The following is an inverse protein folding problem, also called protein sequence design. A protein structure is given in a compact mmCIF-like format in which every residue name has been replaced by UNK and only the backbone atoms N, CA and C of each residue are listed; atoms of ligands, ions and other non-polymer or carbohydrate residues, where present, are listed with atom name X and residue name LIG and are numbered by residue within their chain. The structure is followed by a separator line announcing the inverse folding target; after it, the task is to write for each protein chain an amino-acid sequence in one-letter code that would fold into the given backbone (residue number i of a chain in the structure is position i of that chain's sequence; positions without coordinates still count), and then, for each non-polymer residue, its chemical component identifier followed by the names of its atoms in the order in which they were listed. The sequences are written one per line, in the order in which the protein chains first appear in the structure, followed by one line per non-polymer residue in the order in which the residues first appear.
data_IF_718405562601
#
_entry.id   IF_718405562601
#
_cell.length_a   1.000
_cell.length_b   1.000
_cell.length_c   1.000
_cell.angle_alpha   90.00
_cell.angle_beta   90.00
_cell.angle_gamma   90.00
#
_symmetry.space_group_name_H-M   'P 1'
#
loop_
_entity.id
_entity.type
_entity.pdbx_description
1 polymer ?
#
# COMPACT_ATOMS: atom_id res chain seq x y z
N UNK A 1 -15.75 51.61 -7.42
CA UNK A 1 -14.66 52.00 -7.57
C UNK A 1 -13.59 51.19 -8.07
N UNK A 2 -13.34 50.78 -9.54
CA UNK A 2 -12.30 49.99 -9.75
C UNK A 2 -10.56 50.48 -8.94
N UNK A 3 -10.56 49.41 -8.31
CA UNK A 3 -9.20 49.41 -7.55
C UNK A 3 -8.21 49.16 -8.95
N UNK A 4 -7.48 50.33 -8.63
CA UNK A 4 -6.42 50.07 -10.11
C UNK A 4 -5.18 48.69 -10.18
N UNK A 5 -4.90 48.50 -11.04
CA UNK A 5 -3.87 47.53 -11.17
C UNK A 5 -2.68 47.89 -10.48
N UNK A 6 -2.37 48.99 -9.84
CA UNK A 6 -1.43 49.23 -8.99
C UNK A 6 -1.87 48.73 -7.55
N UNK A 7 -2.74 49.02 -7.30
CA UNK A 7 -3.08 48.61 -5.95
C UNK A 7 -2.92 47.20 -5.85
N UNK A 8 -3.13 46.58 -6.71
CA UNK A 8 -3.40 44.56 -6.53
C UNK A 8 -2.09 43.92 -6.48
N UNK A 9 -0.88 44.93 -7.20
CA UNK A 9 0.66 44.72 -7.07
C UNK A 9 0.91 45.13 -5.55
N UNK A 10 0.91 46.35 -5.47
CA UNK A 10 1.06 46.34 -3.42
C UNK A 10 0.85 45.83 -2.63
N UNK A 11 -0.65 45.33 -2.77
CA UNK A 11 -1.02 44.35 -1.88
C UNK A 11 -0.20 42.66 -1.72
N UNK A 12 -0.02 42.25 -3.22
CA UNK A 12 0.61 40.94 -3.28
C UNK A 12 2.27 40.92 -2.93
N UNK A 13 3.18 42.28 -2.97
CA UNK A 13 3.97 42.68 -2.24
C UNK A 13 4.29 42.96 -0.93
N UNK A 14 3.16 43.24 0.17
CA UNK A 14 2.79 43.32 1.12
C UNK A 14 2.87 41.65 1.67
N UNK A 15 1.49 40.80 1.13
CA UNK A 15 1.48 39.39 0.87
C UNK A 15 2.90 38.48 1.36
N UNK A 16 3.73 38.57 0.58
CA UNK A 16 4.74 38.01 0.58
C UNK A 16 5.82 38.61 1.31
N UNK A 17 5.82 40.09 1.72
CA UNK A 17 7.10 40.25 3.04
C UNK A 17 6.59 39.32 4.02
N UNK A 18 5.11 39.79 4.56
CA UNK A 18 4.52 38.61 5.45
C UNK A 18 4.97 37.45 5.16
N UNK A 19 5.41 36.47 4.71
CA UNK A 19 5.39 35.23 4.52
C UNK A 19 6.98 34.92 4.84
N UNK A 20 8.03 35.73 4.62
CA UNK A 20 9.37 35.70 4.70
C UNK A 20 9.75 35.85 6.55
N UNK A 21 8.49 36.71 7.25
CA UNK A 21 9.43 36.66 8.64
C UNK A 21 8.87 35.73 9.63
N UNK A 22 8.37 34.82 9.31
CA UNK A 22 7.94 33.69 10.11
C UNK A 22 9.22 32.64 10.51
N UNK A 23 10.19 32.81 9.34
CA UNK A 23 11.26 31.56 9.83
C UNK A 23 12.55 31.56 10.11
N UNK A 24 12.96 33.07 11.20
CA UNK A 24 13.77 32.71 12.07
C UNK A 24 13.24 32.96 13.40
N UNK A 25 13.07 32.24 14.43
CA UNK A 25 13.64 32.21 15.72
C UNK A 25 13.02 30.68 15.80
N UNK A 26 14.04 30.14 16.35
CA UNK A 26 14.51 28.84 17.47
C UNK A 26 16.00 28.21 17.37
N UNK A 27 16.85 28.47 17.58
CA UNK A 27 17.98 28.17 17.99
C UNK A 27 17.87 28.11 19.79
N UNK A 28 18.24 27.48 20.54
CA UNK A 28 19.16 27.41 21.79
C UNK A 28 19.24 25.92 21.86
N UNK A 29 20.80 26.51 22.40
CA UNK A 29 21.69 25.23 22.97
C UNK A 29 21.14 24.89 24.21
N UNK A 30 21.71 23.78 24.59
CA UNK A 30 21.87 23.31 25.82
C UNK A 30 22.98 22.15 25.70
N UNK A 31 24.30 22.17 26.97
CA UNK A 31 25.26 21.39 26.83
C UNK A 31 24.89 20.06 27.85
N UNK A 32 25.70 19.14 27.39
CA UNK A 32 26.15 18.05 28.54
C UNK A 32 26.07 17.63 29.55
N UNK A 33 25.96 16.95 30.62
CA UNK A 33 27.41 16.25 30.45
C UNK A 33 27.47 14.75 31.10
N UNK A 34 28.23 13.98 30.43
CA UNK A 34 28.62 12.44 30.94
C UNK A 34 28.72 11.96 32.45
N UNK A 35 27.59 10.84 32.15
CA UNK A 35 28.14 10.29 33.67
C UNK A 35 28.27 8.42 33.59
N UNK A 36 29.52 7.66 33.05
CA UNK A 36 29.68 6.33 33.51
C UNK A 36 29.31 5.81 34.35
N UNK A 37 28.82 4.64 34.08
CA UNK A 37 28.61 3.81 35.61
C UNK A 37 28.25 1.95 34.15
N UNK A 38 29.42 0.96 34.66
CA UNK A 38 29.39 -0.36 33.94
C UNK A 38 28.64 -0.95 35.47
N UNK A 39 28.25 -2.20 35.05
CA UNK A 39 27.76 -3.24 35.48
C UNK A 39 27.32 -4.22 35.34
N UNK A 40 28.19 -5.05 35.29
CA UNK A 40 28.35 -6.44 34.66
C UNK A 40 27.20 -7.65 35.42
N UNK A 41 26.62 -8.32 35.06
CA UNK A 41 25.66 -8.99 35.23
C UNK A 41 25.51 -10.07 34.33
N UNK A 42 26.12 -11.26 34.66
CA UNK A 42 26.42 -12.28 33.81
C UNK A 42 25.01 -13.43 33.81
N UNK A 43 24.19 -13.96 32.72
CA UNK A 43 23.44 -14.63 32.78
C UNK A 43 23.48 -15.67 31.97
N UNK A 44 23.05 -16.93 32.73
CA UNK A 44 23.76 -18.16 31.81
C UNK A 44 22.48 -18.52 30.92
N UNK A 45 22.83 -18.88 29.70
CA UNK A 45 21.72 -19.33 28.63
C UNK A 45 21.40 -21.11 28.97
N UNK A 46 20.32 -21.18 29.32
CA UNK A 46 19.56 -22.85 29.18
C UNK A 46 18.31 -22.33 29.22
N UNK A 47 17.35 -23.34 28.58
CA UNK A 47 15.89 -23.35 28.20
C UNK A 47 15.23 -21.93 27.45
N UNK A 48 15.86 -21.83 25.90
CA UNK A 48 14.76 -21.76 24.71
C UNK A 48 14.28 -22.86 24.24
N UNK A 49 13.08 -23.43 24.86
CA UNK A 49 12.45 -24.23 24.62
C UNK A 49 11.86 -24.02 22.81
N UNK A 50 12.16 -24.80 22.40
CA UNK A 50 11.78 -24.48 20.61
C UNK A 50 10.44 -24.71 20.32
N UNK A 51 9.23 -23.66 20.44
CA UNK A 51 8.00 -23.81 20.28
C UNK A 51 7.95 -23.80 18.54
N UNK A 52 7.81 -25.66 18.09
CA UNK A 52 7.48 -25.95 16.72
C UNK A 52 6.36 -24.77 15.91
N UNK A 53 7.11 -24.32 14.81
CA UNK A 53 6.34 -23.46 13.73
C UNK A 53 4.77 -24.53 13.04
N UNK A 54 5.36 -25.51 13.22
CA UNK A 54 4.03 -26.85 13.31
C UNK A 54 3.09 -26.38 13.57
N UNK A 55 2.69 -25.79 15.81
CA UNK A 55 1.57 -25.88 15.86
C UNK A 55 1.19 -24.79 15.66
N UNK A 56 1.53 -23.60 15.31
CA UNK A 56 0.89 -22.27 14.57
C UNK A 56 0.25 -22.76 12.80
N UNK A 57 0.81 -23.44 12.09
CA UNK A 57 0.29 -23.56 10.77
C UNK A 57 -0.85 -24.12 11.11
N UNK A 58 -0.73 -25.29 11.95
CA UNK A 58 -2.71 -26.50 11.86
C UNK A 58 -3.39 -25.49 12.46
N UNK A 59 -3.10 -24.91 13.26
CA UNK A 59 -4.48 -24.05 13.79
C UNK A 59 -4.50 -22.93 12.48
N UNK A 60 -4.31 -22.12 12.40
CA UNK A 60 -4.56 -21.52 10.96
C UNK A 60 -5.37 -22.11 9.80
N UNK A 61 -4.86 -23.22 9.75
CA UNK A 61 -5.30 -24.03 8.58
C UNK A 61 -6.72 -24.70 9.36
N UNK A 62 -7.20 -25.25 10.09
CA UNK A 62 -8.23 -25.35 10.70
C UNK A 62 -9.38 -24.14 11.08
N UNK A 63 -9.17 -22.90 11.65
CA UNK A 63 -9.43 -21.68 11.24
C UNK A 63 -10.35 -21.43 9.99
N UNK A 64 -9.41 -21.23 9.40
CA UNK A 64 -9.75 -21.17 7.69
C UNK A 64 -10.83 -21.98 6.09
N UNK A 65 -10.40 -23.21 7.25
CA UNK A 65 -11.17 -24.39 6.68
C UNK A 65 -12.56 -24.31 7.39
N UNK A 66 -12.91 -24.23 8.84
CA UNK A 66 -14.22 -23.69 9.68
C UNK A 66 -14.57 -22.72 8.71
N UNK A 67 -14.34 -21.50 8.81
CA UNK A 67 -14.51 -19.78 8.40
C UNK A 67 -15.09 -20.58 7.00
N UNK A 68 -14.49 -21.10 5.89
CA UNK A 68 -14.78 -21.50 4.31
C UNK A 68 -15.95 -22.47 4.91
N UNK A 69 -16.03 -23.26 5.47
CA UNK A 69 -17.60 -24.40 5.60
C UNK A 69 -18.70 -23.28 6.30
N UNK A 70 -18.29 -22.54 7.12
CA UNK A 70 -19.51 -22.02 7.74
C UNK A 70 -20.27 -21.18 6.49
N UNK A 71 -19.29 -20.19 5.84
CA UNK A 71 -19.91 -19.27 5.33
C UNK A 71 -20.19 -19.19 4.03
N UNK A 72 -19.75 -20.71 3.32
CA UNK A 72 -20.34 -20.94 1.94
C UNK A 72 -21.64 -21.18 1.95
N UNK A 73 -22.35 -21.82 2.90
CA UNK A 73 -23.74 -22.00 2.97
C UNK A 73 -24.55 -20.60 3.04
N UNK A 74 -24.12 -19.58 3.06
CA UNK A 74 -24.84 -18.54 3.03
C UNK A 74 -23.96 -17.35 2.28
N UNK A 75 -23.24 -17.29 1.37
CA UNK A 75 -23.02 -16.13 0.76
C UNK A 75 -24.40 -16.06 -0.52
N UNK A 76 -24.90 -14.91 -0.37
CA UNK A 76 -26.02 -14.81 -1.40
C UNK A 76 -25.59 -13.39 -2.61
N UNK A 77 -24.82 -12.98 -2.48
CA UNK A 77 -24.23 -12.06 -2.96
C UNK A 77 -23.28 -11.62 -4.05
N UNK A 78 -22.30 -11.69 -4.64
CA UNK A 78 -21.33 -10.84 -5.20
C UNK A 78 -20.15 -9.89 -4.36
N UNK A 79 -20.66 -9.25 -3.62
CA UNK A 79 -19.91 -8.72 -2.51
C UNK A 79 -19.76 -9.42 -1.31
N UNK A 80 -20.17 -10.82 -0.88
CA UNK A 80 -20.23 -11.47 0.21
C UNK A 80 -18.93 -12.04 -0.18
N UNK A 81 -19.19 -12.51 -1.50
CA UNK A 81 -17.66 -13.50 -1.89
C UNK A 81 -16.39 -12.58 -2.07
N UNK A 82 -16.49 -11.39 -2.32
CA UNK A 82 -15.84 -10.46 -2.69
C UNK A 82 -15.10 -10.27 -1.61
N UNK A 83 -15.52 -9.93 -0.08
CA UNK A 83 -15.49 -9.71 1.15
C UNK A 83 -14.89 -11.04 1.72
N UNK A 84 -15.43 -12.06 1.76
CA UNK A 84 -15.06 -13.51 1.69
C UNK A 84 -13.25 -14.16 1.53
N UNK A 85 -13.55 -13.56 0.10
CA UNK A 85 -12.21 -13.68 -0.35
C UNK A 85 -10.79 -12.73 -0.25
N UNK A 86 -11.17 -11.89 0.42
CA UNK A 86 -10.41 -10.63 1.30
C UNK A 86 -10.11 -11.34 2.50
N UNK A 87 -11.20 -12.08 3.15
CA UNK A 87 -10.83 -12.32 4.68
C UNK A 87 -10.13 -13.81 4.73
N UNK A 88 -10.44 -14.29 3.72
CA UNK A 88 -9.50 -15.84 3.51
C UNK A 88 -7.97 -15.40 3.23
N UNK A 89 -7.78 -14.37 2.64
CA UNK A 89 -5.92 -14.10 2.05
C UNK A 89 -5.27 -14.61 3.00
N UNK A 90 -4.34 -15.06 2.36
CA UNK A 90 -3.19 -15.70 3.44
C UNK A 90 -2.44 -14.64 4.10
N UNK A 91 -1.81 -13.49 3.45
CA UNK A 91 -1.48 -12.82 3.91
C UNK A 91 -2.75 -11.78 4.97
N UNK A 92 -3.68 -11.50 5.09
CA UNK A 92 -4.69 -11.00 5.71
C UNK A 92 -4.48 -11.87 7.07
N UNK A 93 -4.75 -13.15 6.71
CA UNK A 93 -4.60 -13.90 7.75
C UNK A 93 -3.34 -13.86 9.21
N UNK A 94 -2.12 -13.74 8.13
CA UNK A 94 -0.50 -13.31 8.65
C UNK A 94 -0.78 -12.23 9.16
N UNK A 95 -1.52 -11.26 9.04
CA UNK A 95 -1.37 -10.36 9.07
C UNK A 95 -1.61 -9.86 10.70
N UNK A 96 -3.34 -10.63 10.68
CA UNK A 96 -3.66 -10.85 11.80
C UNK A 96 -2.93 -11.69 13.04
N UNK A 97 -2.64 -12.75 12.69
CA UNK A 97 -1.88 -13.59 13.28
C UNK A 97 -0.47 -12.78 13.97
N UNK A 98 0.48 -11.79 13.25
CA UNK A 98 1.30 -11.26 13.93
C UNK A 98 1.01 -9.73 14.79
N UNK A 99 -0.28 -9.07 14.80
CA UNK A 99 -1.04 -8.40 16.08
C UNK A 99 -0.98 -9.24 16.96
N UNK A 100 -1.47 -10.03 17.36
CA UNK A 100 -1.79 -11.19 18.38
C UNK A 100 -0.61 -11.27 18.98
N UNK A 101 0.90 -12.24 18.33
CA UNK A 101 1.94 -12.49 18.57
C UNK A 101 2.50 -10.88 19.19
N UNK A 102 2.57 -9.88 18.69
CA UNK A 102 2.49 -8.39 19.13
C UNK A 102 2.20 -8.03 20.82
N UNK A 103 0.75 -8.31 20.74
CA UNK A 103 0.16 -8.32 21.74
C UNK A 103 0.25 -8.69 23.10
N UNK A 104 1.15 -10.51 22.85
CA UNK A 104 1.36 -11.04 23.88
C UNK A 104 2.82 -10.69 24.28
N UNK A 105 3.58 -9.47 23.75
CA UNK A 105 4.74 -9.70 24.19
C UNK A 105 5.80 -10.64 23.68
N UNK A 106 4.86 -10.81 22.25
CA UNK A 106 6.04 -12.83 21.73
C UNK A 106 7.01 -11.61 20.88
N UNK A 107 8.12 -10.94 20.99
CA UNK A 107 8.98 -10.22 20.43
C UNK A 107 9.93 -11.32 19.60
N UNK A 108 9.34 -11.70 18.20
CA UNK A 108 10.50 -12.25 17.57
C UNK A 108 11.62 -11.50 17.00
N UNK A 109 12.66 -11.72 17.75
CA UNK A 109 13.71 -11.37 17.49
C UNK A 109 14.50 -12.03 16.21
N UNK A 110 15.06 -11.67 15.07
CA UNK A 110 15.70 -10.70 14.98
C UNK A 110 15.78 -9.86 13.44
N UNK A 111 15.64 -8.55 13.90
CA UNK A 111 16.22 -7.62 12.69
C UNK A 111 17.47 -8.29 11.98
N UNK A 112 17.59 -8.67 11.01
CA UNK A 112 19.08 -9.16 10.23
C UNK A 112 19.74 -7.59 10.25
N UNK A 113 20.91 -7.67 10.20
CA UNK A 113 21.54 -6.41 9.94
C UNK A 113 21.52 -6.64 8.30
N UNK A 114 21.13 -4.75 7.71
CA UNK A 114 20.88 -4.43 6.40
C UNK A 114 22.73 -5.49 5.79
N UNK A 115 22.28 -6.10 4.59
CA UNK A 115 23.27 -6.47 3.72
C UNK A 115 24.13 -5.47 3.22
N UNK A 116 25.36 -5.46 3.11
CA UNK A 116 26.34 -4.46 3.21
C UNK A 116 26.25 -4.66 1.02
N UNK A 117 25.59 -3.64 0.69
CA UNK A 117 25.24 -3.74 -0.64
C UNK A 117 26.86 -3.61 -1.66
N UNK A 118 26.12 -4.75 -2.26
CA UNK A 118 27.46 -4.66 -3.67
C UNK A 118 27.53 -3.99 -4.64
N UNK A 119 28.96 -3.40 -4.92
CA UNK A 119 29.03 -2.48 -6.09
C UNK A 119 28.85 -3.47 -7.55
N UNK A 120 28.19 -3.12 -8.39
CA UNK A 120 27.68 -4.03 -9.49
C UNK A 120 26.56 -3.51 -10.59
N UNK A 121 26.85 -2.39 -10.79
CA UNK A 121 25.76 -2.33 -12.26
C UNK A 121 24.44 -2.38 -12.78
N UNK A 122 23.92 -1.94 -13.74
CA UNK A 122 22.96 -2.22 -13.78
C UNK A 122 21.83 -3.02 -14.53
N UNK A 123 22.73 -4.35 -13.57
CA UNK A 123 21.61 -5.70 -14.15
C UNK A 123 20.45 -5.47 -13.17
N UNK A 124 19.45 -5.71 -13.75
CA UNK A 124 17.92 -5.86 -13.46
C UNK A 124 17.51 -7.31 -13.04
N UNK A 125 17.89 -7.68 -11.86
CA UNK A 125 17.95 -9.03 -11.24
C UNK A 125 16.59 -9.37 -11.24
N UNK A 126 16.17 -10.44 -11.94
CA UNK A 126 14.64 -11.12 -12.32
C UNK A 126 14.26 -11.53 -10.97
N UNK A 127 13.75 -11.34 -9.89
CA UNK A 127 13.56 -12.34 -8.72
C UNK A 127 12.00 -12.34 -8.99
N UNK A 128 11.86 -13.85 -8.61
CA UNK A 128 10.07 -14.03 -8.69
C UNK A 128 9.64 -13.54 -7.33
N UNK A 129 8.29 -13.68 -7.56
CA UNK A 129 7.52 -13.30 -6.29
C UNK A 129 7.59 -14.32 -5.45
N UNK A 130 7.84 -14.40 -4.11
CA UNK A 130 8.34 -15.56 -3.12
C UNK A 130 6.76 -15.43 -2.04
N UNK A 131 6.04 -16.04 -3.17
CA UNK A 131 4.44 -16.42 -3.10
C UNK A 131 4.11 -17.73 -3.56
N UNK A 132 3.53 -18.89 -2.87
CA UNK A 132 2.84 -19.97 -3.69
C UNK A 132 1.38 -20.60 -2.98
N UNK A 133 0.78 -20.48 -3.44
CA UNK A 133 -0.92 -21.24 -2.70
C UNK A 133 -0.41 -22.40 -1.91
N UNK A 134 -1.10 -21.73 -0.82
CA UNK A 134 -0.95 -23.19 1.00
C UNK A 134 0.51 -22.94 1.40
N UNK A 135 1.19 -21.49 0.99
CA UNK A 135 2.22 -21.82 1.78
C UNK A 135 2.25 -20.49 2.65
N UNK A 136 1.60 -19.69 2.90
CA UNK A 136 1.43 -18.49 3.83
C UNK A 136 1.46 -17.61 3.36
N UNK A 137 0.80 -16.65 2.07
CA UNK A 137 1.11 -15.16 2.02
C UNK A 137 2.49 -15.17 1.55
N UNK A 138 2.60 -14.19 0.78
CA UNK A 138 3.76 -13.49 0.69
C UNK A 138 5.15 -13.22 1.53
N UNK A 139 6.58 -14.12 1.28
CA UNK A 139 7.50 -13.74 2.18
C UNK A 139 8.59 -12.89 1.83
N UNK A 140 9.04 -12.46 2.33
CA UNK A 140 10.19 -11.33 2.19
C UNK A 140 11.64 -12.43 1.92
N UNK A 141 12.74 -12.19 1.17
CA UNK A 141 13.85 -12.47 1.24
C UNK A 141 15.15 -11.55 1.57
N UNK A 142 16.49 -12.03 0.91
CA UNK A 142 17.12 -10.81 0.98
C UNK A 142 17.07 -10.14 -0.26
N UNK A 143 16.74 -10.42 -1.45
CA UNK A 143 16.88 -9.70 -2.69
C UNK A 143 15.60 -9.08 -2.47
N UNK A 144 14.23 -8.83 -1.36
CA UNK A 144 13.39 -7.99 -1.85
C UNK A 144 13.51 -6.40 -0.54
N UNK A 145 14.88 -7.21 0.50
CA UNK A 145 15.29 -6.14 1.09
C UNK A 145 16.64 -5.18 0.73
N UNK A 146 17.24 -5.82 -0.42
CA UNK A 146 18.25 -4.88 -1.20
C UNK A 146 17.52 -4.05 -2.08
N UNK A 147 15.89 -4.33 -2.62
CA UNK A 147 15.33 -3.62 -3.24
C UNK A 147 14.86 -2.37 -2.94
N UNK A 148 14.50 -2.85 -1.61
CA UNK A 148 14.07 -1.90 -1.00
C UNK A 148 15.04 -0.68 -0.32
N UNK A 149 15.83 -1.17 0.01
CA UNK A 149 17.26 -0.35 0.42
C UNK A 149 18.02 0.70 -0.97
N UNK A 150 17.90 -0.66 -2.41
CA UNK A 150 18.02 0.59 -3.26
C UNK A 150 17.15 1.54 -3.86
N UNK A 151 15.44 1.35 -3.46
CA UNK A 151 14.50 2.35 -3.74
C UNK A 151 14.54 3.64 -2.75
N UNK A 152 15.33 3.32 -1.89
CA UNK A 152 15.67 4.32 -0.55
C UNK A 152 15.29 3.94 0.52
N UNK A 153 14.77 3.02 0.97
CA UNK A 153 14.07 2.63 2.11
C UNK A 153 12.88 3.03 2.40
N UNK A 154 12.25 3.07 3.27
CA UNK A 154 10.72 3.38 3.58
C UNK A 154 10.66 4.36 3.28
N UNK A 155 11.78 5.61 3.48
CA UNK A 155 11.33 7.24 2.89
C UNK A 155 11.01 7.29 1.30
N UNK A 156 11.70 6.17 0.74
CA UNK A 156 11.92 6.19 -0.72
C UNK A 156 10.40 5.64 -0.92
N UNK A 157 10.42 4.86 -0.22
CA UNK A 157 8.86 4.55 -0.48
C UNK A 157 7.62 5.10 0.03
N UNK A 158 7.29 5.94 0.84
CA UNK A 158 6.58 6.99 1.68
C UNK A 158 6.86 8.06 0.62
N UNK A 159 7.87 8.47 -0.06
CA UNK A 159 7.75 9.89 -1.09
C UNK A 159 6.40 8.96 -2.18
N UNK A 160 6.53 8.26 -2.55
CA UNK A 160 5.88 7.90 -3.93
C UNK A 160 4.14 7.52 -3.40
N UNK A 161 4.24 7.08 -2.42
CA UNK A 161 3.00 6.36 -1.80
C UNK A 161 1.87 7.74 -1.24
N UNK A 162 2.96 8.76 -0.44
CA UNK A 162 2.41 10.35 -0.28
C UNK A 162 1.86 10.81 -1.71
N UNK A 163 2.33 10.84 -2.44
CA UNK A 163 2.29 10.86 -3.93
C UNK A 163 1.14 10.93 -4.87
N UNK A 164 1.20 9.33 -4.29
CA UNK A 164 -0.27 9.00 -4.98
C UNK A 164 -1.04 9.05 -4.65
N UNK A 165 -1.76 9.33 -2.96
CA UNK A 165 -2.71 10.01 -2.76
C UNK A 165 -2.80 10.91 -2.88
N UNK A 166 -1.71 11.85 -2.96
CA UNK A 166 -1.93 13.47 -3.38
C UNK A 166 -2.78 13.58 -4.86
N UNK A 167 -2.53 12.52 -5.76
CA UNK A 167 -2.95 12.59 -6.92
C UNK A 167 -4.21 12.21 -6.96
N UNK A 168 -4.35 11.07 -5.73
CA UNK A 168 -5.74 9.92 -5.68
C UNK A 168 -6.63 10.60 -5.28
N UNK A 169 -6.63 11.84 -4.23
CA UNK A 169 -7.21 13.03 -3.84
C UNK A 169 -7.79 14.16 -4.30
N UNK A 170 -7.29 14.10 -5.59
CA UNK A 170 -7.78 15.21 -6.57
C UNK A 170 -8.64 14.15 -8.26
N UNK A 171 -8.41 12.95 -8.27
CA UNK A 171 -9.41 11.77 -9.17
C UNK A 171 -10.33 11.85 -8.64
N UNK A 172 -11.92 12.04 -9.18
CA UNK A 172 -13.35 11.79 -8.69
C UNK A 172 -13.57 10.41 -8.55
N UNK A 173 -12.97 9.92 -9.45
CA UNK A 173 -13.34 8.45 -9.51
C UNK A 173 -12.75 7.59 -8.26
N UNK A 174 -11.37 8.08 -8.05
CA UNK A 174 -10.83 7.32 -7.02
C UNK A 174 -11.00 8.25 -5.30
N UNK A 175 -11.63 9.16 -5.06
CA UNK A 175 -11.62 9.96 -4.25
C UNK A 175 -13.01 9.22 -3.27
N UNK A 176 -13.97 9.48 -3.87
CA UNK A 176 -15.11 8.29 -3.82
C UNK A 176 -14.88 7.12 -2.85
N UNK A 177 -13.58 6.61 -2.68
CA UNK A 177 -13.32 5.48 -1.77
C UNK A 177 -12.61 6.00 -0.80
N UNK A 178 -12.03 7.08 -0.79
CA UNK A 178 -11.34 7.57 0.46
C UNK A 178 -12.17 8.73 1.20
N UNK A 179 -12.28 7.81 2.15
CA UNK A 179 -12.96 8.87 3.04
C UNK A 179 -12.91 10.03 3.37
N UNK A 180 -11.85 10.29 4.21
CA UNK A 180 -10.86 11.52 4.70
C UNK A 180 -9.27 11.78 4.31
N UNK A 181 -9.54 12.81 4.16
CA UNK A 181 -8.08 13.19 3.51
C UNK A 181 -6.69 13.53 4.61
N UNK A 182 -6.58 13.50 5.96
CA UNK A 182 -6.22 13.84 7.06
C UNK A 182 -5.74 12.19 7.41
N UNK A 183 -6.37 11.66 6.95
CA UNK A 183 -5.63 9.68 7.26
C UNK A 183 -4.44 9.93 6.82
N UNK A 184 -3.48 9.25 7.07
CA UNK A 184 -2.23 9.09 6.70
C UNK A 184 -2.18 8.23 6.09
N UNK A 185 -3.01 7.90 4.80
CA UNK A 185 -2.50 6.87 3.86
C UNK A 185 -1.43 6.10 3.24
N UNK A 186 -0.42 7.22 2.99
CA UNK A 186 0.91 7.46 1.90
C UNK A 186 1.83 6.76 3.16
N UNK A 187 1.60 7.23 4.48
CA UNK A 187 2.33 6.57 5.29
C UNK A 187 2.07 4.75 5.93
N UNK A 188 1.14 5.35 6.23
CA UNK A 188 0.29 3.33 6.23
C UNK A 188 0.55 2.53 5.10
N UNK A 189 0.54 2.97 3.80
CA UNK A 189 0.63 2.37 2.90
C UNK A 189 2.41 1.83 2.68
N UNK A 190 3.12 2.53 3.05
CA UNK A 190 4.37 2.79 2.98
C UNK A 190 5.52 1.96 4.01
N UNK A 191 4.75 1.76 5.39
CA UNK A 191 4.88 1.01 5.92
C UNK A 191 4.18 -0.28 5.90
N UNK A 192 3.81 -0.41 5.33
CA UNK A 192 2.96 -1.83 5.05
C UNK A 192 4.05 -3.02 3.63
N UNK A 193 4.38 -1.44 2.73
CA UNK A 193 5.45 -2.40 1.81
C UNK A 193 6.48 -2.96 2.34
N UNK A 194 6.89 -2.09 3.03
CA UNK A 194 8.01 -1.65 3.85
C UNK A 194 8.07 -3.36 4.58
N UNK A 195 7.63 -3.64 5.47
CA UNK A 195 7.39 -4.75 6.27
C UNK A 195 6.73 -6.20 5.41
N UNK A 196 6.45 -6.07 4.28
CA UNK A 196 5.96 -7.10 3.08
C UNK A 196 7.67 -7.11 2.27
N UNK A 197 8.43 -6.29 2.35
CA UNK A 197 9.67 -6.34 1.82
C UNK A 197 10.69 -6.83 3.02
N UNK A 198 10.22 -7.39 3.62
CA UNK A 198 10.88 -7.50 5.30
C UNK A 198 11.98 -6.73 5.94
N UNK A 199 11.54 -5.48 5.86
CA UNK A 199 12.63 -4.34 6.82
C UNK A 199 11.20 -4.53 7.81
N UNK A 200 11.94 -4.65 8.90
CA UNK A 200 11.36 -4.19 10.65
C UNK A 200 9.56 -4.92 10.71
N UNK A 201 8.81 -3.94 11.13
CA UNK A 201 7.61 -4.10 11.99
C UNK A 201 6.98 -3.00 11.60
N UNK A 202 7.18 -1.82 10.80
CA UNK A 202 6.49 -0.66 10.89
C UNK A 202 5.38 -0.80 11.05
N UNK A 203 4.46 -1.48 10.33
CA UNK A 203 3.00 -1.76 9.55
C UNK A 203 2.54 -2.43 10.86
N UNK A 204 2.91 -3.11 11.50
CA UNK A 204 2.24 -3.77 12.69
C UNK A 204 2.23 -3.39 13.70
N UNK A 205 3.42 -2.47 14.30
CA UNK A 205 3.45 -2.15 14.91
C UNK A 205 2.64 -0.88 15.58
N UNK A 206 2.80 0.46 14.46
CA UNK A 206 1.68 0.98 13.99
C UNK A 206 0.67 0.80 14.36
N UNK A 207 -0.67 -0.22 13.77
CA UNK A 207 -1.54 -0.84 13.55
C UNK A 207 -2.24 -1.24 14.84
N UNK A 208 -0.78 -1.59 15.82
CA UNK A 208 -1.16 -2.24 17.10
C UNK A 208 -1.68 -1.33 18.05
N UNK A 209 -1.25 -0.20 18.03
CA UNK A 209 -1.93 1.51 18.15
C UNK A 209 -2.79 2.31 18.27
N UNK A 210 -2.99 1.51 16.47
CA UNK A 210 -4.07 2.79 15.35
C UNK A 210 -5.22 2.72 16.42
N UNK A 211 -5.76 3.87 17.18
CA UNK A 211 -7.38 3.99 17.47
C UNK A 211 -8.16 3.81 16.23
N UNK A 212 -9.41 3.08 16.29
CA UNK A 212 -10.63 3.26 15.41
C UNK A 212 -11.32 4.57 16.15
N UNK A 213 -12.39 5.46 14.85
CA UNK A 213 -13.28 5.95 15.02
C UNK A 213 -14.54 5.47 14.58
N UNK A 214 -15.15 5.75 15.02
CA UNK A 214 -16.99 5.43 14.46
C UNK A 214 -17.11 6.92 13.64
N UNK A 215 -18.02 6.39 12.51
CA UNK A 215 -18.90 7.21 10.92
C UNK A 215 -20.02 6.65 10.86
N UNK A 216 -20.62 7.31 10.14
CA UNK A 216 -21.79 6.92 10.16
C UNK A 216 -21.86 7.43 8.31
N UNK A 217 -22.43 6.44 7.07
CA UNK A 217 -22.33 6.47 6.43
C UNK A 217 -24.46 5.67 5.47
N UNK A 218 -24.78 6.50 5.32
CA UNK A 218 -25.53 5.82 4.53
C UNK A 218 -26.43 4.82 5.50
N UNK A 219 -26.80 5.84 6.95
CA UNK A 219 -27.93 4.90 7.81
C UNK A 219 -27.09 3.80 8.43
N UNK A 220 -25.79 3.67 8.22
CA UNK A 220 -25.32 2.47 8.31
C UNK A 220 -23.88 3.04 9.57
N UNK A 221 -23.70 2.21 10.69
CA UNK A 221 -22.56 2.81 11.45
C UNK A 221 -21.13 1.68 11.39
N UNK A 222 -20.06 2.34 11.35
CA UNK A 222 -18.80 2.09 10.98
C UNK A 222 -17.71 2.20 11.49
N UNK A 223 -16.99 1.53 11.57
CA UNK A 223 -15.45 2.02 12.55
C UNK A 223 -14.24 1.82 11.23
N UNK A 224 -13.64 3.03 11.67
CA UNK A 224 -12.48 3.03 10.94
C UNK A 224 -11.30 1.99 10.69
N UNK A 225 -11.27 2.75 8.89
CA UNK A 225 -10.27 1.35 9.03
C UNK A 225 -8.75 1.15 10.14
N UNK A 226 -8.91 -0.14 10.49
CA UNK A 226 -8.18 -0.76 11.40
C UNK A 226 -6.68 -1.65 11.00
N UNK A 227 -7.24 -2.25 9.83
CA UNK A 227 -6.31 -3.28 8.98
C UNK A 227 -6.66 -3.03 7.59
N UNK A 228 -5.67 -3.97 6.77
CA UNK A 228 -6.06 -3.44 5.12
C UNK A 228 -7.60 -4.36 4.66
N UNK A 229 -7.86 -5.48 5.19
CA UNK A 229 -9.76 -5.54 4.77
C UNK A 229 -10.29 -4.98 5.55
N UNK A 230 -10.36 -4.20 6.78
CA UNK A 230 -11.35 -3.30 7.18
C UNK A 230 -11.19 -2.50 6.43
N UNK A 231 -10.15 -1.75 5.91
CA UNK A 231 -9.72 -0.42 4.96
C UNK A 231 -10.78 -0.20 3.99
N UNK A 232 -10.42 -1.38 2.93
CA UNK A 232 -11.18 -1.94 1.64
C UNK A 232 -12.33 -2.20 1.91
N UNK A 233 -12.84 -2.65 2.66
CA UNK A 233 -14.23 -2.77 3.28
C UNK A 233 -15.03 -1.59 3.45
N UNK A 234 -14.33 -0.17 4.37
CA UNK A 234 -14.46 0.80 4.44
C UNK A 234 -14.48 1.94 3.27
N UNK A 235 -13.28 1.77 2.72
CA UNK A 235 -14.16 2.40 1.07
C UNK A 235 -15.00 1.69 0.23
N UNK A 236 -15.58 0.77 0.52
CA UNK A 236 -16.73 -0.10 -0.37
C UNK A 236 -17.45 0.55 0.30
N UNK A 237 -17.61 1.22 1.71
CA UNK A 237 -19.08 1.44 2.16
C UNK A 237 -18.59 3.42 2.86
N UNK A 238 -17.91 3.75 1.69
CA UNK A 238 -17.30 5.20 1.67
C UNK A 238 -18.65 6.11 1.61
N UNK A 239 -18.39 7.21 2.61
CA UNK A 239 -20.47 8.16 2.23
C UNK A 239 -19.97 9.04 1.28
N UNK A 240 -18.74 9.34 0.76
CA UNK A 240 -18.67 9.66 -0.75
C UNK A 240 -19.20 9.00 -1.81
N UNK A 241 -20.06 7.83 -1.89
CA UNK A 241 -20.02 7.09 -2.48
C UNK A 241 -21.83 7.65 -3.02
N UNK A 242 -22.11 7.24 -4.14
CA UNK A 242 -23.97 7.17 -4.42
C UNK A 242 -24.58 6.08 -4.24
N UNK A 243 -25.62 5.95 -3.34
CA UNK A 243 -26.60 4.94 -2.76
C UNK A 243 -26.34 3.50 -3.56
N UNK A 244 -26.66 3.76 -5.28
CA UNK A 244 -26.25 2.64 -5.69
C UNK A 244 -25.06 2.04 -5.73
N UNK A 245 -24.08 2.69 -5.37
CA UNK A 245 -22.60 1.90 -5.59
C UNK A 245 -21.95 1.58 -4.05
N UNK A 246 -22.92 1.99 -3.13
CA UNK A 246 -22.87 1.69 -1.87
C UNK A 246 -22.30 0.30 -1.24
N UNK A 247 -21.29 -0.26 -0.93
CA UNK A 247 -21.25 -1.38 -0.38
C UNK A 247 -20.48 -2.40 -1.85
N UNK A 248 -20.92 -1.97 -2.89
CA UNK A 248 -20.10 -2.34 -3.78
C UNK A 248 -18.61 -2.70 -3.76
N UNK A 249 -17.99 -4.08 -4.01
CA UNK A 249 -16.76 -4.21 -3.90
C UNK A 249 -15.76 -3.82 -5.35
N UNK A 250 -14.41 -2.99 -5.57
CA UNK A 250 -14.00 -2.68 -6.45
C UNK A 250 -13.93 -3.66 -7.70
N UNK A 251 -14.31 -3.15 -8.91
CA UNK A 251 -13.93 -3.41 -10.39
C UNK A 251 -12.97 -3.05 -11.00
N UNK A 252 -13.41 -3.99 -12.21
CA UNK A 252 -11.60 -3.67 -12.86
C UNK A 252 -11.62 -2.16 -13.13
N UNK A 253 -12.35 -1.24 -13.59
CA UNK A 253 -12.10 -0.28 -13.73
C UNK A 253 -11.46 0.57 -12.58
N UNK A 254 -11.71 0.87 -11.40
CA UNK A 254 -11.67 1.27 -9.99
C UNK A 254 -9.63 0.68 -10.23
N UNK A 255 -9.67 -0.59 -10.08
CA UNK A 255 -8.19 -0.89 -9.71
C UNK A 255 -7.63 -0.70 -11.14
N UNK A 256 -7.77 -0.21 -12.18
CA UNK A 256 -7.06 -0.31 -13.06
C UNK A 256 -6.86 1.51 -12.85
N UNK A 257 -7.59 2.31 -12.77
CA UNK A 257 -7.43 3.73 -12.75
C UNK A 257 -6.34 4.18 -11.58
N UNK A 258 -6.50 2.98 -10.27
CA UNK A 258 -5.45 3.12 -9.41
C UNK A 258 -4.44 2.49 -9.77
N UNK A 259 -4.17 1.67 -10.27
CA UNK A 259 -2.78 1.44 -10.90
C UNK A 259 -2.23 1.98 -11.91
N UNK A 260 -2.79 3.28 -12.26
CA UNK A 260 -1.98 4.12 -13.54
C UNK A 260 -1.31 5.55 -12.55
N UNK A 261 -2.51 5.19 -11.51
CA UNK A 261 -2.03 6.46 -10.80
C UNK A 261 -1.09 6.09 -9.91
N UNK A 262 -0.60 5.13 -9.25
CA UNK A 262 -0.06 4.59 -8.34
C UNK A 262 1.51 4.51 -8.74
N UNK A 263 1.60 4.03 -10.40
CA UNK A 263 2.92 3.83 -11.04
C UNK A 263 3.06 5.25 -11.32
N UNK A 264 2.21 5.99 -11.69
CA UNK A 264 2.79 7.28 -12.08
C UNK A 264 3.67 7.87 -11.06
N UNK A 265 2.81 7.93 -9.77
CA UNK A 265 3.44 8.84 -9.01
C UNK A 265 5.31 7.84 -8.31
N UNK A 266 4.99 7.00 -8.50
CA UNK A 266 6.35 6.11 -8.17
C UNK A 266 7.35 6.13 -9.83
N UNK A 267 7.08 7.16 -10.89
CA UNK A 267 7.66 7.54 -11.23
C UNK A 267 8.53 9.13 -11.45
N UNK A 268 7.11 9.78 -10.67
CA UNK A 268 7.42 11.33 -10.72
C UNK A 268 8.52 11.48 -9.62
N UNK A 269 8.07 10.63 -8.42
CA UNK A 269 9.45 10.64 -7.18
C UNK A 269 11.06 10.11 -8.13
N UNK A 270 10.86 9.46 -8.71
CA UNK A 270 11.97 8.83 -9.04
C UNK A 270 12.53 7.43 -9.06
N UNK A 271 11.39 7.42 -8.16
CA UNK A 271 11.91 5.37 -7.15
C UNK A 271 12.54 5.19 -8.72
N UNK A 272 11.75 4.35 -9.58
CA UNK A 272 11.84 3.87 -10.23
C UNK A 272 13.10 3.66 -11.34
N UNK A 273 13.38 5.02 -11.49
CA UNK A 273 15.04 5.32 -12.25
C UNK A 273 15.82 4.92 -11.22
N UNK A 274 15.41 5.62 -9.76
CA UNK A 274 16.90 4.95 -8.45
C UNK A 274 17.06 3.35 -8.59
N UNK A 275 15.80 2.78 -8.48
CA UNK A 275 15.78 1.16 -8.08
C UNK A 275 15.23 0.57 -9.26
N UNK A 276 15.28 0.11 -10.72
CA UNK A 276 14.54 -0.42 -11.81
C UNK A 276 14.46 -1.68 -11.41
N UNK A 277 15.04 -2.73 -10.99
CA UNK A 277 14.90 -3.63 -9.92
C UNK A 277 13.94 -4.09 -8.39
N UNK A 278 13.79 -2.78 -8.03
CA UNK A 278 12.80 -2.78 -7.24
C UNK A 278 11.41 -2.60 -8.48
N UNK A 279 11.00 -1.93 -9.14
CA UNK A 279 10.21 -1.52 -10.04
C UNK A 279 9.60 -2.90 -11.04
N UNK A 280 10.72 -3.64 -11.10
CA UNK A 280 10.03 -4.65 -11.93
C UNK A 280 9.78 -5.50 -10.94
N UNK A 281 9.73 -6.52 -9.77
CA UNK A 281 9.34 -6.75 -8.75
C UNK A 281 8.60 -6.28 -8.35
N UNK A 282 8.22 -4.85 -7.46
CA UNK A 282 7.21 -4.16 -7.60
C UNK A 282 5.60 -4.07 -8.21
N UNK A 283 6.06 -4.66 -9.82
CA UNK A 283 4.94 -5.00 -10.54
C UNK A 283 4.25 -6.13 -10.57
N UNK A 284 4.85 -7.28 -10.21
CA UNK A 284 4.56 -8.49 -9.86
C UNK A 284 3.88 -8.50 -8.76
N UNK A 285 4.24 -7.93 -7.38
CA UNK A 285 3.75 -7.28 -5.92
C UNK A 285 2.53 -6.91 -5.95
N UNK A 286 2.14 -5.67 -6.74
CA UNK A 286 0.93 -4.72 -6.98
C UNK A 286 0.18 -6.12 -7.76
N UNK A 287 0.71 -6.61 -8.91
CA UNK A 287 -0.33 -7.80 -9.80
C UNK A 287 -0.86 -8.71 -8.72
N UNK A 288 -0.17 -9.32 -7.50
CA UNK A 288 -0.61 -10.38 -6.51
C UNK A 288 -1.99 -9.29 -5.45
N UNK A 289 -0.99 -8.40 -5.21
CA UNK A 289 -1.72 -8.04 -4.10
C UNK A 289 -3.62 -7.79 -4.29
N UNK A 290 -3.47 -6.59 -5.92
CA UNK A 290 -4.66 -6.41 -7.03
C UNK A 290 -5.93 -7.33 -6.90
N UNK A 291 -4.88 -8.63 -7.33
CA UNK A 291 -6.05 -9.93 -7.38
C UNK A 291 -7.00 -10.66 -6.55
N UNK A 292 -6.60 -10.04 -5.17
CA UNK A 292 -7.28 -10.32 -3.77
C UNK A 292 -8.78 -9.72 -4.11
N UNK A 293 -8.38 -8.27 -4.68
CA UNK A 293 -10.13 -7.08 -4.63
C UNK A 293 -10.22 -7.96 -6.33
N UNK A 294 -9.80 -7.78 -7.54
CA UNK A 294 -10.44 -7.87 -8.36
C UNK A 294 -9.35 -8.85 -9.44
N UNK A 295 -9.76 -9.85 -9.44
CA UNK A 295 -8.67 -11.17 -10.19
C UNK A 295 -8.00 -10.79 -11.84
N UNK A 296 -9.28 -10.00 -12.02
CA UNK A 296 -8.95 -9.55 -13.65
C UNK A 296 -8.44 -8.72 -14.40
N UNK A 297 -7.82 -7.57 -12.94
CA UNK A 297 -6.91 -6.70 -12.75
C UNK A 297 -5.85 -7.21 -12.97
N UNK A 298 -5.02 -8.04 -12.61
CA UNK A 298 -3.68 -8.60 -12.75
C UNK A 298 -3.25 -8.64 -13.67
N UNK A 299 -4.10 -8.89 -14.98
CA UNK A 299 -3.90 -8.70 -16.70
C UNK A 299 -3.33 -6.75 -16.85
N UNK A 300 -3.57 -6.03 -16.36
CA UNK A 300 -3.91 -5.19 -16.61
C UNK A 300 -2.14 -4.22 -16.12
N UNK A 301 -1.90 -4.92 -15.50
CA UNK A 301 -0.92 -4.12 -14.52
C UNK A 301 0.50 -3.71 -15.33
N UNK A 302 1.22 -4.76 -16.16
CA UNK A 302 2.20 -4.01 -16.84
C UNK A 302 1.45 -3.05 -17.90
N UNK A 303 -0.01 -2.98 -18.77
CA UNK A 303 -0.10 -2.04 -19.41
C UNK A 303 -0.31 -1.03 -18.36
N UNK A 304 -1.21 -0.77 -17.27
CA UNK A 304 -0.90 0.69 -16.44
C UNK A 304 0.19 1.14 -16.05
N UNK A 305 1.27 0.30 -16.49
CA UNK A 305 2.90 0.85 -16.08
C UNK A 305 3.42 1.07 -16.77
N UNK A 306 2.90 0.57 -18.50
CA UNK A 306 3.32 1.58 -19.85
C UNK A 306 2.42 2.81 -19.58
N UNK A 307 1.65 2.66 -19.23
CA UNK A 307 0.29 3.73 -19.57
C UNK A 307 0.93 5.14 -18.70
N UNK A 308 1.33 4.91 -17.30
CA UNK A 308 2.32 5.72 -16.46
C UNK A 308 3.57 6.52 -16.93
N UNK A 309 4.47 5.75 -17.73
CA UNK A 309 5.73 5.33 -18.30
C UNK A 309 5.70 6.99 -19.53
N UNK A 310 4.17 7.01 -20.25
CA UNK A 310 4.11 7.86 -21.47
C UNK A 310 3.32 9.27 -20.78
N UNK A 311 4.33 10.59 -20.91
CA UNK A 311 4.05 11.74 -20.33
C UNK A 311 2.86 11.94 -21.06
N UNK A 312 2.35 11.62 -22.49
CA UNK A 312 1.08 12.87 -22.89
C UNK A 312 0.13 11.59 -22.69
N UNK A 313 0.07 10.27 -21.62
CA UNK A 313 -1.17 9.96 -21.24
C UNK A 313 -0.92 10.95 -19.58
N UNK A 314 -0.31 11.12 -18.88
CA UNK A 314 -0.67 12.07 -17.76
C UNK A 314 -1.30 13.38 -18.48
N UNK A 315 -0.39 13.65 -19.19
CA UNK A 315 -1.39 15.44 -20.00
C UNK A 315 -2.66 14.99 -20.02
N UNK A 316 -3.10 14.39 -20.74
CA UNK A 316 -4.49 14.03 -21.68
C UNK A 316 -5.19 13.81 -20.11
N UNK A 317 -4.78 12.84 -19.24
CA UNK A 317 -5.91 12.65 -18.23
C UNK A 317 -6.10 14.22 -17.05
N UNK A 318 -4.69 15.14 -17.19
CA UNK A 318 -4.69 16.22 -16.34
C UNK A 318 -6.21 17.19 -17.33
N UNK A 319 -5.94 16.97 -18.57
CA UNK A 319 -6.28 17.89 -19.51
C UNK A 319 -8.07 17.44 -19.63
N UNK A 320 -8.29 16.44 -19.36
CA UNK A 320 -9.46 15.49 -19.18
C UNK A 320 -10.29 15.26 -17.98
N UNK A 321 -10.13 16.78 -17.09
CA UNK A 321 -10.57 17.00 -15.71
C UNK A 321 -10.35 15.69 -14.77
N UNK A 322 -8.82 14.84 -14.96
CA UNK A 322 -8.90 14.39 -13.75
C UNK A 322 -9.37 12.60 -14.13
N UNK A 323 -9.64 12.57 -15.47
CA UNK A 323 -10.87 11.55 -15.94
C UNK A 323 -10.01 10.77 -16.76
N UNK A 324 -9.99 9.38 -16.60
CA UNK A 324 -9.81 7.89 -17.47
C UNK A 324 -10.81 7.49 -18.63
N UNK A 325 -11.31 8.00 -19.63
CA UNK A 325 -12.49 7.78 -20.28
C UNK A 325 -11.93 6.41 -20.91
N UNK A 326 -11.05 6.39 -21.08
CA UNK A 326 -10.66 4.96 -21.83
C UNK A 326 -10.18 3.71 -20.95
N UNK A 327 -11.02 3.72 -19.45
CA UNK A 327 -10.60 2.49 -18.85
C UNK A 327 -12.08 2.46 -17.98
N UNK A 328 -13.03 4.00 -17.72
CA UNK A 328 -14.23 3.95 -17.09
C UNK A 328 -15.28 3.22 -17.74
N UNK A 329 -15.86 2.22 -17.24
CA UNK A 329 -16.95 1.73 -17.71
C UNK A 329 -16.74 0.60 -19.05
N UNK A 330 -15.85 0.35 -19.26
CA UNK A 330 -15.28 -0.85 -20.59
C UNK A 330 -15.61 -1.98 -19.82
N UNK A 331 -15.79 -2.94 -20.64
CA UNK A 331 -16.30 -3.99 -20.19
C UNK A 331 -14.72 -4.92 -20.26
N UNK A 332 -14.40 -6.04 -19.57
CA UNK A 332 -13.29 -6.74 -19.80
C UNK A 332 -13.02 -7.24 -21.31
N UNK A 333 -13.95 -7.67 -21.86
CA UNK A 333 -13.55 -8.04 -23.58
C UNK A 333 -13.19 -6.70 -24.17
N UNK A 334 -13.56 -5.53 -24.07
CA UNK A 334 -13.12 -4.16 -24.61
C UNK A 334 -11.78 -3.20 -23.22
N UNK A 335 -11.49 -3.74 -22.65
CA UNK A 335 -10.48 -3.06 -21.91
C UNK A 335 -9.12 -4.39 -22.43
N UNK A 336 -9.34 -5.45 -22.83
CA UNK A 336 -8.25 -6.60 -23.09
C UNK A 336 -8.20 -6.26 -24.52
N UNK A 337 -8.88 -5.33 -25.31
CA UNK A 337 -8.12 -4.98 -26.41
C UNK A 337 -7.08 -3.87 -26.58
N UNK A 338 -6.96 -3.62 -25.55
CA UNK A 338 -5.86 -2.48 -25.26
C UNK A 338 -4.04 -3.23 -25.14
N UNK A 339 -4.18 -4.61 -24.86
CA UNK A 339 -3.36 -5.77 -24.17
C UNK A 339 -2.64 -5.92 -25.33
N UNK A 340 -1.85 -6.74 -25.49
CA UNK A 340 -0.80 -7.24 -26.46
C UNK A 340 -1.17 -9.22 -25.96
N UNK A 341 -1.12 -9.43 -27.51
CA UNK A 341 -1.72 -10.53 -27.55
C UNK A 341 -1.29 -12.03 -26.56
N UNK A 342 0.19 -11.95 -26.17
CA UNK A 342 0.74 -12.58 -25.19
C UNK A 342 0.46 -12.70 -24.18
N UNK A 343 -0.04 -10.67 -23.74
CA UNK A 343 -0.42 -10.86 -21.96
C UNK A 343 -1.55 -11.41 -21.92
N UNK A 344 -2.56 -11.00 -22.93
CA UNK A 344 -4.23 -11.79 -22.91
C UNK A 344 -4.04 -13.17 -22.34
N UNK A 345 -3.30 -14.13 -22.94
CA UNK A 345 -3.21 -15.18 -22.98
C UNK A 345 -2.66 -15.88 -21.82
N UNK A 346 -1.91 -14.40 -20.60
CA UNK A 346 -1.25 -15.34 -19.69
C UNK A 346 -1.89 -15.10 -18.36
N UNK A 347 -3.62 -15.67 -18.65
CA UNK A 347 -3.95 -15.81 -17.61
C UNK A 347 -3.91 -16.60 -16.41
N UNK A 348 -3.07 -16.16 -15.03
CA UNK A 348 -2.80 -17.14 -13.65
C UNK A 348 -1.60 -16.96 -14.11
N UNK A 349 -0.44 -17.07 -14.87
CA UNK A 349 0.93 -17.36 -14.65
C UNK A 349 1.65 -16.27 -14.10
N UNK A 350 1.38 -15.18 -14.49
CA UNK A 350 2.12 -13.91 -14.14
C UNK A 350 1.10 -13.65 -12.92
N UNK A 351 1.76 -13.29 -11.68
CA UNK A 351 2.99 -12.48 -11.60
C UNK A 351 3.63 -13.72 -10.71
N UNK A 352 3.21 -14.99 -11.19
CA UNK A 352 3.94 -15.71 -10.59
C UNK A 352 5.17 -16.68 -10.99
N UNK A 353 5.22 -16.45 -12.23
CA UNK A 353 6.40 -17.06 -13.59
C UNK A 353 7.76 -16.37 -13.04
#
# INVERSE_FOLDING_TARGET
FPTTHRERERERESEAQRHTATKHTAEHTISSPIATAALRGSISPQAARSISSEGTRATMGAKASNLRRSMSKGAKSGNDEALMRMQLDEDILQEAAAIDAAKRGVQGSTAAAPPSAPPGGPHVEHVPLNWKRGQGGHKPNDATRRMLHEAGGRDGVAKFTNLFYQIAFQDPHIDQFIRDHDDPHGDRFADWITEKFGVGTPWSTERSTRKTCPFHAHGHKFESAHDRSSAHFTAWHSPKRSEEDFGRHFKLDDCRVWMRLHFWALRETGVWAQSPSFAEYYLKFIGHFVSIYERTATLFVRESARWSENPANCEKYLANGRRMDNVLGLSLREACKALPDHERDSVGDWPYC
#
